data_IF_858592712071
#
_entry.id   IF_858592712071
#
_cell.length_a   1.000
_cell.length_b   1.000
_cell.length_c   1.000
_cell.angle_alpha   90.00
_cell.angle_beta   90.00
_cell.angle_gamma   90.00
#
_symmetry.space_group_name_H-M   'P 1'
#
loop_
_entity.id
_entity.type
_entity.pdbx_description
1 polymer ?
#
# COMPACT_ATOMS: atom_id res chain seq x y z
N UNK A 1 29.22 -8.05 -31.59
CA UNK A 1 28.89 -6.86 -31.27
C UNK A 1 26.92 -7.85 -31.57
N UNK A 2 26.34 -7.73 -30.47
CA UNK A 2 25.16 -7.56 -29.82
C UNK A 2 24.54 -6.41 -29.56
N UNK A 3 23.77 -5.95 -30.28
CA UNK A 3 22.63 -4.36 -29.81
C UNK A 3 21.93 -4.68 -28.36
N UNK A 4 22.39 -4.61 -27.39
CA UNK A 4 20.94 -3.87 -26.44
C UNK A 4 20.11 -3.04 -26.87
N UNK A 5 19.00 -3.23 -27.46
CA UNK A 5 17.91 -2.42 -27.28
C UNK A 5 17.13 -1.66 -26.22
N UNK A 6 17.89 -0.57 -25.88
CA UNK A 6 17.04 0.43 -24.59
C UNK A 6 15.54 0.22 -25.06
N UNK A 7 14.62 0.27 -24.25
CA UNK A 7 13.36 0.39 -24.17
C UNK A 7 13.16 1.74 -23.72
N UNK A 8 13.16 2.91 -24.77
CA UNK A 8 13.05 4.21 -24.40
C UNK A 8 11.40 4.51 -24.46
N UNK A 9 10.70 4.43 -22.84
CA UNK A 9 9.42 4.40 -23.02
C UNK A 9 9.42 6.19 -23.57
N UNK A 10 8.18 6.30 -24.68
CA UNK A 10 7.72 7.51 -24.95
C UNK A 10 7.38 8.46 -24.19
N UNK A 11 7.91 9.72 -23.52
CA UNK A 11 7.24 11.03 -22.82
C UNK A 11 6.94 11.54 -24.49
N UNK A 12 5.77 12.14 -24.18
CA UNK A 12 4.97 12.67 -25.08
C UNK A 12 5.95 14.18 -24.52
N UNK A 13 7.18 15.08 -25.32
CA UNK A 13 7.01 15.85 -25.97
C UNK A 13 7.84 17.28 -24.48
N UNK A 14 8.47 16.42 -23.40
CA UNK A 14 8.41 17.70 -22.55
C UNK A 14 10.27 18.11 -22.87
N UNK A 15 10.26 18.93 -22.85
CA UNK A 15 11.75 19.70 -23.39
C UNK A 15 12.02 20.24 -22.00
N UNK A 16 13.05 19.03 -21.59
CA UNK A 16 13.82 18.95 -20.10
C UNK A 16 14.62 20.30 -20.56
N UNK A 17 14.63 21.63 -19.96
CA UNK A 17 15.75 22.54 -19.88
C UNK A 17 17.05 21.97 -19.35
N UNK A 18 18.31 22.22 -19.84
CA UNK A 18 19.39 22.05 -18.82
C UNK A 18 19.19 22.54 -17.68
N UNK A 19 19.54 22.09 -16.44
CA UNK A 19 19.61 22.39 -15.39
C UNK A 19 18.47 21.84 -14.64
N UNK A 20 17.11 21.50 -14.88
CA UNK A 20 16.03 21.31 -14.55
C UNK A 20 15.64 20.71 -13.02
N UNK A 21 16.44 19.30 -13.35
CA UNK A 21 16.88 18.29 -12.11
C UNK A 21 17.75 19.48 -10.82
N UNK A 22 18.86 19.70 -11.28
CA UNK A 22 19.88 20.71 -10.36
C UNK A 22 18.92 21.84 -9.60
N UNK A 23 17.91 22.45 -10.24
CA UNK A 23 17.06 23.58 -10.32
C UNK A 23 16.03 22.64 -8.94
N UNK A 24 15.17 21.96 -9.35
CA UNK A 24 14.37 21.14 -8.55
C UNK A 24 14.69 20.48 -7.07
N UNK A 25 16.15 20.11 -7.64
CA UNK A 25 16.95 19.43 -6.31
C UNK A 25 17.22 20.78 -5.44
N UNK A 26 17.78 21.44 -5.81
CA UNK A 26 18.25 22.88 -5.37
C UNK A 26 16.80 23.46 -4.02
N UNK A 27 15.51 23.61 -4.92
CA UNK A 27 14.84 23.91 -3.81
C UNK A 27 14.57 23.01 -2.93
N UNK A 28 14.11 21.49 -3.24
CA UNK A 28 13.73 20.64 -2.26
C UNK A 28 14.99 21.25 -1.00
N UNK A 29 16.41 21.00 -1.52
CA UNK A 29 17.34 21.02 0.07
C UNK A 29 16.85 22.57 0.72
N UNK A 30 16.22 23.52 0.24
CA UNK A 30 16.29 24.82 0.76
C UNK A 30 14.69 24.23 1.60
N UNK A 31 14.10 23.83 0.93
CA UNK A 31 12.55 23.20 2.32
C UNK A 31 13.22 22.59 3.54
N UNK A 32 13.84 21.93 3.02
CA UNK A 32 14.35 20.46 3.77
C UNK A 32 15.26 21.13 4.84
N UNK A 33 16.11 22.51 4.82
CA UNK A 33 16.89 23.33 5.64
C UNK A 33 15.58 23.91 6.48
N UNK A 34 14.38 24.35 6.55
CA UNK A 34 13.48 25.07 6.74
C UNK A 34 12.15 23.65 7.45
N UNK A 35 12.59 22.41 7.56
CA UNK A 35 11.84 21.09 8.02
C UNK A 35 10.72 21.38 7.53
N UNK A 36 10.70 21.76 6.18
CA UNK A 36 9.28 21.72 5.23
C UNK A 36 9.42 20.70 4.74
N UNK A 37 10.03 18.91 4.87
CA UNK A 37 10.00 17.97 3.89
C UNK A 37 8.70 17.62 3.52
N UNK A 38 7.60 17.71 3.47
CA UNK A 38 6.39 17.57 2.47
C UNK A 38 6.03 18.48 1.05
N UNK A 39 6.89 19.85 1.51
CA UNK A 39 7.07 20.50 0.11
C UNK A 39 8.30 19.75 -0.39
N UNK A 40 9.48 19.66 -0.11
CA UNK A 40 10.84 19.09 -0.52
C UNK A 40 10.70 17.80 -1.61
N UNK A 41 9.53 17.00 -0.20
CA UNK A 41 9.14 16.00 -1.44
C UNK A 41 8.81 15.67 -2.73
N UNK A 42 7.89 17.55 -2.89
CA UNK A 42 7.01 17.08 -4.36
C UNK A 42 8.54 17.56 -4.99
N UNK A 43 9.13 18.41 -4.57
CA UNK A 43 10.18 18.76 -5.64
C UNK A 43 11.45 17.64 -6.23
N UNK A 44 11.70 16.89 -5.45
CA UNK A 44 12.19 15.55 -5.21
C UNK A 44 11.75 14.43 -6.30
N UNK A 45 10.12 14.28 -5.92
CA UNK A 45 9.43 12.99 -6.61
C UNK A 45 9.06 13.96 -8.44
N UNK A 46 9.32 15.44 -8.76
CA UNK A 46 9.56 15.67 -9.73
C UNK A 46 11.09 15.74 -10.47
N UNK A 47 11.97 15.75 -9.72
CA UNK A 47 13.39 15.62 -10.19
C UNK A 47 13.30 14.48 -10.63
N UNK A 48 12.79 12.89 -9.74
CA UNK A 48 13.26 11.80 -9.91
C UNK A 48 12.51 11.63 -11.69
N UNK A 49 11.80 12.20 -11.81
CA UNK A 49 10.90 11.66 -13.12
C UNK A 49 12.25 12.08 -14.53
N UNK A 50 13.29 12.89 -14.36
CA UNK A 50 13.85 13.15 -15.00
C UNK A 50 15.57 12.62 -14.95
N UNK A 51 15.23 12.40 -13.72
CA UNK A 51 16.63 11.45 -12.99
C UNK A 51 16.15 10.24 -12.04
N UNK A 52 15.91 9.61 -13.17
CA UNK A 52 15.06 8.53 -12.20
C UNK A 52 16.19 7.60 -11.55
N UNK A 53 17.51 7.05 -11.76
CA UNK A 53 18.67 6.38 -11.02
C UNK A 53 19.42 7.16 -10.23
N UNK A 54 19.22 8.86 -10.13
CA UNK A 54 20.61 9.52 -9.30
C UNK A 54 20.17 8.75 -8.00
N UNK A 55 21.55 8.32 -8.02
CA UNK A 55 21.42 8.04 -6.21
C UNK A 55 21.91 8.91 -5.19
N UNK A 56 22.24 9.96 -5.73
CA UNK A 56 22.49 11.15 -4.36
C UNK A 56 21.14 11.93 -4.75
N UNK A 57 20.18 11.91 -5.48
CA UNK A 57 19.13 12.45 -5.23
C UNK A 57 18.31 11.86 -4.24
N UNK A 58 18.05 10.58 -4.76
CA UNK A 58 17.45 9.45 -4.28
C UNK A 58 17.76 9.08 -2.76
N UNK A 59 19.09 9.25 -2.21
CA UNK A 59 19.40 9.02 -0.61
C UNK A 59 18.96 10.40 -0.12
N UNK A 60 19.05 11.27 -0.67
CA UNK A 60 18.42 12.78 0.41
C UNK A 60 17.02 12.36 0.27
N UNK A 61 16.11 12.16 -0.77
CA UNK A 61 14.43 11.91 -0.71
C UNK A 61 14.14 11.09 0.41
N UNK A 62 15.13 10.10 0.23
CA UNK A 62 14.31 9.08 1.39
C UNK A 62 14.86 9.07 2.41
N UNK A 63 15.50 10.05 2.91
CA UNK A 63 15.86 10.71 4.45
C UNK A 63 14.45 11.73 4.31
N UNK A 64 14.32 12.73 3.54
CA UNK A 64 13.49 13.45 3.73
C UNK A 64 11.98 13.22 3.25
N UNK A 65 11.75 11.75 3.36
CA UNK A 65 10.51 10.87 3.27
C UNK A 65 10.54 10.17 4.78
N UNK A 66 11.76 9.89 5.33
CA UNK A 66 11.79 9.57 6.80
C UNK A 66 11.27 10.30 7.40
N UNK A 67 12.20 11.61 7.77
CA UNK A 67 11.70 12.68 8.42
C UNK A 67 10.34 13.14 8.16
N UNK A 68 9.38 13.16 7.08
CA UNK A 68 8.19 13.76 7.30
C UNK A 68 7.33 12.64 7.08
N UNK A 69 8.02 11.21 8.17
CA UNK A 69 6.65 10.01 8.50
C UNK A 69 6.41 9.37 7.10
N UNK A 70 6.69 9.86 6.02
CA UNK A 70 6.48 8.85 4.73
C UNK A 70 6.87 7.38 4.72
N UNK A 71 6.69 6.47 5.90
CA UNK A 71 7.78 5.75 5.93
C UNK A 71 7.81 4.14 4.87
N UNK A 72 6.37 4.12 4.35
CA UNK A 72 6.25 3.37 3.11
C UNK A 72 7.05 3.87 1.80
N UNK A 73 6.92 5.45 1.66
CA UNK A 73 7.45 5.55 0.02
C UNK A 73 9.10 5.80 0.47
N UNK A 74 9.85 6.41 1.64
CA UNK A 74 11.00 6.12 2.40
C UNK A 74 11.20 4.06 1.87
N UNK A 75 10.74 3.59 2.47
CA UNK A 75 11.84 1.91 2.17
C UNK A 75 11.05 1.39 0.80
N UNK A 76 10.23 2.22 -0.03
CA UNK A 76 10.38 1.94 -1.53
C UNK A 76 11.66 2.45 -2.00
N UNK A 77 12.17 3.71 -1.76
CA UNK A 77 13.41 4.40 -2.15
C UNK A 77 14.58 3.79 -1.90
N UNK A 78 14.67 3.43 -0.83
CA UNK A 78 15.40 2.81 0.17
C UNK A 78 15.91 1.29 -0.49
N UNK A 79 14.82 0.27 -0.76
CA UNK A 79 14.68 -0.73 -1.45
C UNK A 79 15.10 -0.49 -2.68
N UNK A 80 14.84 0.63 -3.71
CA UNK A 80 15.18 1.06 -5.13
C UNK A 80 17.07 1.23 -4.97
N UNK A 81 17.49 2.11 -4.15
CA UNK A 81 19.14 2.43 -3.65
C UNK A 81 19.55 1.02 -3.85
N UNK A 82 19.31 0.13 -2.52
CA UNK A 82 20.02 -1.01 -1.92
C UNK A 82 20.17 -1.80 -3.37
N UNK A 83 18.79 -2.28 -4.34
CA UNK A 83 19.62 -3.07 -5.39
C UNK A 83 20.29 -2.35 -6.46
N UNK A 84 20.52 -1.16 -6.70
CA UNK A 84 21.38 -0.41 -7.51
C UNK A 84 22.89 -0.46 -6.61
N UNK A 85 22.90 -1.14 -5.35
CA UNK A 85 24.32 -1.08 -4.80
C UNK A 85 24.97 0.65 -4.80
N UNK A 86 24.55 1.28 -3.80
CA UNK A 86 25.01 2.68 -3.71
C UNK A 86 26.12 2.72 -2.92
N UNK A 87 27.73 3.62 -3.23
CA UNK A 87 28.22 3.70 -2.20
C UNK A 87 28.51 4.22 -0.86
N UNK A 88 27.10 4.64 -0.68
CA UNK A 88 26.74 4.49 0.67
C UNK A 88 25.89 3.71 1.52
N UNK A 89 26.16 2.06 0.98
CA UNK A 89 25.37 1.33 1.09
C UNK A 89 24.69 0.62 2.44
N UNK A 90 25.40 0.82 3.42
CA UNK A 90 25.54 0.73 5.03
C UNK A 90 24.55 1.71 5.62
N UNK A 91 25.05 3.19 4.70
CA UNK A 91 23.81 4.10 5.66
C UNK A 91 22.89 3.87 4.74
N UNK A 92 22.44 3.86 3.69
CA UNK A 92 21.13 3.36 3.58
C UNK A 92 20.58 2.35 4.03
N UNK A 93 21.32 1.14 4.12
CA UNK A 93 20.65 0.20 4.97
C UNK A 93 20.32 0.27 6.48
N UNK A 94 21.10 1.07 7.17
CA UNK A 94 21.19 1.76 8.22
C UNK A 94 19.67 2.27 8.48
N UNK A 95 19.22 3.64 7.42
CA UNK A 95 18.04 4.16 7.30
C UNK A 95 16.90 3.26 6.94
N UNK A 96 17.04 2.19 6.30
CA UNK A 96 16.12 1.11 5.32
C UNK A 96 15.88 0.14 7.00
N UNK A 97 16.53 0.03 7.68
CA UNK A 97 15.99 -0.79 8.53
C UNK A 97 15.29 0.23 9.97
N UNK A 98 15.90 0.88 9.98
CA UNK A 98 15.28 2.07 10.98
C UNK A 98 13.59 2.59 10.49
N UNK A 99 13.53 2.60 9.12
CA UNK A 99 12.07 2.86 8.49
C UNK A 99 11.32 1.08 8.93
N UNK A 100 12.15 0.30 8.71
CA UNK A 100 11.18 -1.30 8.70
C UNK A 100 10.74 -1.14 10.33
N UNK A 101 11.73 -0.71 11.10
CA UNK A 101 11.39 -0.69 12.41
C UNK A 101 10.00 0.15 12.91
N UNK A 102 9.83 1.34 12.28
CA UNK A 102 9.19 2.10 12.24
C UNK A 102 7.67 1.53 11.76
N UNK A 103 7.66 0.49 10.49
CA UNK A 103 6.62 0.25 10.02
C UNK A 103 6.15 -1.08 11.12
N UNK A 104 7.16 -1.48 11.70
CA UNK A 104 7.04 -2.68 12.89
C UNK A 104 7.15 -3.85 12.47
N UNK A 105 8.16 -3.93 11.24
CA UNK A 105 8.44 -4.88 10.80
C UNK A 105 9.79 -6.26 11.83
N UNK A 106 9.58 -5.93 12.55
CA UNK A 106 10.57 -6.15 13.47
C UNK A 106 11.40 -7.25 13.27
N UNK A 107 10.49 -8.61 13.08
CA UNK A 107 11.50 -9.90 12.35
C UNK A 107 12.21 -9.98 11.24
N UNK A 108 11.77 -8.91 10.30
CA UNK A 108 12.94 -8.67 9.09
C UNK A 108 13.64 -7.71 9.33
N UNK A 109 13.66 -6.77 10.59
CA UNK A 109 15.15 -6.28 10.84
C UNK A 109 16.00 -7.46 11.09
N UNK A 110 15.41 -8.45 12.21
CA UNK A 110 16.46 -9.12 12.83
C UNK A 110 16.85 -10.05 12.03
N UNK A 111 16.53 -10.92 11.02
CA UNK A 111 16.66 -11.43 9.76
C UNK A 111 17.60 -10.41 9.05
N UNK A 112 17.37 -9.45 8.54
CA UNK A 112 18.16 -9.18 7.79
C UNK A 112 19.69 -8.53 8.45
N UNK A 113 19.60 -8.29 9.97
CA UNK A 113 20.54 -7.56 10.37
C UNK A 113 21.60 -9.22 11.03
N UNK A 114 20.85 -10.19 11.25
CA UNK A 114 21.65 -11.71 11.72
C UNK A 114 22.23 -11.85 10.44
N UNK A 115 21.81 -12.16 9.47
CA UNK A 115 22.39 -12.53 7.92
C UNK A 115 23.58 -11.44 7.45
N UNK A 116 23.31 -10.66 7.70
CA UNK A 116 24.72 -9.54 7.79
C UNK A 116 26.16 -10.04 8.59
N UNK A 117 25.74 -9.53 9.99
CA UNK A 117 26.49 -10.34 10.66
C UNK A 117 26.92 -11.70 10.52
N UNK A 118 26.58 -12.47 10.06
CA UNK A 118 26.69 -14.35 9.76
C UNK A 118 27.68 -14.33 8.81
N UNK A 119 27.57 -13.59 7.55
CA UNK A 119 28.50 -12.87 6.55
C UNK A 119 29.09 -12.84 6.24
N UNK A 120 29.35 -12.27 7.77
CA UNK A 120 30.61 -11.16 7.92
C UNK A 120 30.82 -9.92 6.91
N UNK A 121 29.55 -9.33 6.22
CA UNK A 121 29.44 -8.12 5.57
C UNK A 121 30.11 -7.15 5.83
N UNK A 122 29.36 -6.53 7.24
CA UNK A 122 29.67 -5.42 7.95
C UNK A 122 30.88 -5.01 8.10
N UNK A 123 31.40 -3.99 7.23
CA UNK A 123 32.64 -3.34 7.63
C UNK A 123 32.84 -3.50 9.02
N UNK A 124 34.02 -3.40 10.09
CA UNK A 124 34.40 -3.67 11.25
C UNK A 124 34.20 -2.25 12.15
N UNK A 125 34.18 -1.55 10.86
CA UNK A 125 33.85 0.38 12.28
C UNK A 125 32.23 0.56 12.18
N UNK A 126 31.42 -0.56 11.30
CA UNK A 126 30.19 -0.58 11.64
C UNK A 126 29.30 -1.73 12.01
N UNK A 127 30.24 -2.48 12.33
CA UNK A 127 29.35 -4.06 13.06
C UNK A 127 29.13 -3.65 14.97
N UNK A 128 29.30 -2.55 15.68
CA UNK A 128 28.80 -2.24 16.94
C UNK A 128 27.62 -1.51 16.39
N UNK A 129 27.22 -0.26 15.54
CA UNK A 129 26.06 -0.22 15.13
C UNK A 129 25.18 -0.66 14.92
N UNK A 130 25.45 -1.15 13.77
CA UNK A 130 24.40 -2.79 13.95
C UNK A 130 24.04 -3.51 14.49
N UNK A 131 25.18 -3.95 15.80
CA UNK A 131 24.63 -4.95 16.79
C UNK A 131 23.43 -3.93 17.91
N UNK A 132 24.09 -2.49 18.12
CA UNK A 132 22.84 -1.75 18.52
C UNK A 132 21.86 -1.54 17.64
N UNK A 133 21.91 -1.16 16.45
CA UNK A 133 20.35 -1.87 15.72
C UNK A 133 19.47 -2.78 16.41
N UNK A 134 20.30 -3.93 15.97
CA UNK A 134 19.75 -5.09 16.53
C UNK A 134 19.35 -5.50 17.93
N UNK A 135 19.55 -4.99 19.02
CA UNK A 135 19.54 -4.46 20.74
C UNK A 135 17.91 -3.97 20.40
N UNK A 136 18.54 -2.68 19.94
CA UNK A 136 16.89 -1.92 20.17
C UNK A 136 15.83 -2.43 19.49
N UNK A 137 15.97 -3.06 18.07
CA UNK A 137 14.95 -4.03 17.46
C UNK A 137 14.52 -4.87 18.62
N UNK A 138 14.93 -5.66 18.98
CA UNK A 138 14.52 -6.80 20.26
C UNK A 138 13.70 -6.38 21.06
N UNK A 139 14.53 -5.00 22.16
CA UNK A 139 13.45 -4.18 23.02
C UNK A 139 12.49 -3.43 22.72
N UNK A 140 12.57 -2.91 21.56
CA UNK A 140 11.32 -2.28 20.73
C UNK A 140 10.10 -3.33 20.75
N UNK A 141 10.54 -4.35 20.05
CA UNK A 141 9.65 -5.55 20.02
C UNK A 141 9.11 -6.22 21.31
N UNK A 142 10.04 -6.44 22.60
CA UNK A 142 9.85 -7.06 23.06
C UNK A 142 8.87 -5.92 24.35
N UNK A 143 9.18 -4.53 24.34
CA UNK A 143 8.49 -3.62 25.11
C UNK A 143 7.11 -3.44 24.20
N UNK A 144 6.77 -3.28 23.38
CA UNK A 144 5.39 -3.47 22.54
C UNK A 144 4.70 -4.82 23.24
N UNK A 145 5.19 -5.97 22.44
CA UNK A 145 5.33 -7.13 23.35
C UNK A 145 4.79 -6.68 24.54
N UNK A 146 5.56 -5.97 25.57
CA UNK A 146 5.06 -6.05 27.11
C UNK A 146 3.40 -5.12 27.09
N UNK A 147 2.78 -3.78 26.41
CA UNK A 147 2.10 -3.57 26.13
C UNK A 147 1.06 -3.93 25.41
N UNK A 148 1.36 -4.95 24.55
CA UNK A 148 0.77 -6.53 24.20
C UNK A 148 0.58 -7.60 24.87
N UNK A 149 1.47 -7.65 26.02
CA UNK A 149 1.50 -8.64 26.36
C UNK A 149 0.80 -9.42 27.26
N UNK A 150 -0.35 -9.84 26.33
CA UNK A 150 -1.02 -11.30 26.26
C UNK A 150 -1.00 -11.61 25.11
N UNK A 151 -0.35 -11.25 24.54
CA UNK A 151 -0.20 -12.36 23.27
C UNK A 151 1.63 -11.75 22.51
N UNK A 152 2.70 -12.27 22.53
CA UNK A 152 3.91 -12.44 21.91
C UNK A 152 4.56 -14.18 21.72
N UNK A 153 3.86 -15.45 21.81
CA UNK A 153 4.04 -15.94 20.62
C UNK A 153 3.83 -15.96 19.70
N UNK A 154 4.50 -16.25 18.31
CA UNK A 154 3.93 -16.30 17.16
C UNK A 154 2.43 -16.51 17.38
N UNK A 155 1.50 -15.50 17.32
CA UNK A 155 -0.04 -15.71 17.89
C UNK A 155 0.17 -17.70 16.34
N UNK A 156 -0.28 -18.08 17.37
CA UNK A 156 -1.06 -19.20 16.62
C UNK A 156 -2.42 -18.72 16.94
N UNK A 157 -2.60 -18.39 15.91
CA UNK A 157 -4.31 -18.44 15.80
C UNK A 157 -4.78 -19.64 15.78
N UNK A 158 -5.47 -20.12 16.64
CA UNK A 158 -6.44 -20.95 16.82
C UNK A 158 -7.04 -21.37 15.42
N UNK A 159 -6.89 -21.95 14.61
CA UNK A 159 -7.44 -22.55 13.33
C UNK A 159 -9.13 -22.60 13.76
N UNK A 160 -9.32 -23.54 14.38
CA UNK A 160 -10.58 -23.71 14.88
C UNK A 160 -11.88 -22.35 14.74
N UNK A 161 -10.95 -20.79 15.01
CA UNK A 161 -11.82 -19.68 14.93
C UNK A 161 -12.19 -19.53 13.65
N UNK A 162 -11.13 -20.22 12.87
CA UNK A 162 -11.71 -19.56 11.10
C UNK A 162 -12.68 -21.17 10.44
N UNK A 163 -12.89 -21.54 10.86
CA UNK A 163 -14.11 -22.67 10.50
C UNK A 163 -15.18 -21.92 10.14
N UNK A 164 -15.80 -22.19 9.03
CA UNK A 164 -16.81 -21.16 8.29
C UNK A 164 -17.87 -20.94 9.13
N UNK A 165 -18.07 -21.92 9.36
CA UNK A 165 -19.65 -22.11 10.43
C UNK A 165 -19.61 -21.21 11.81
N UNK A 166 -18.47 -20.84 12.09
CA UNK A 166 -18.11 -20.27 13.59
C UNK A 166 -17.98 -18.78 12.95
N UNK A 167 -17.43 -18.81 11.80
CA UNK A 167 -16.98 -17.25 11.46
C UNK A 167 -18.15 -16.75 11.00
N UNK A 168 -18.72 -16.93 10.14
CA UNK A 168 -19.47 -16.70 9.41
C UNK A 168 -20.99 -16.28 10.65
N UNK A 169 -21.38 -16.65 11.87
CA UNK A 169 -21.85 -16.30 13.17
C UNK A 169 -21.16 -15.31 13.76
N UNK A 170 -19.62 -14.55 13.42
CA UNK A 170 -19.48 -13.47 13.98
C UNK A 170 -19.82 -12.02 13.38
N UNK A 171 -20.01 -11.78 14.42
CA UNK A 171 -20.18 -9.86 13.56
C UNK A 171 -19.22 -9.20 12.78
N UNK A 172 -19.64 -8.37 11.80
CA UNK A 172 -19.06 -7.85 10.35
C UNK A 172 -17.57 -7.42 10.48
N UNK A 173 -17.82 -6.36 12.24
CA UNK A 173 -16.21 -5.95 12.67
C UNK A 173 -15.46 -6.82 13.48
N UNK A 174 -16.01 -8.53 14.33
CA UNK A 174 -15.40 -9.09 14.64
C UNK A 174 -14.71 -10.05 13.34
N UNK A 175 -14.97 -10.42 12.72
CA UNK A 175 -14.95 -10.68 11.00
C UNK A 175 -13.44 -9.91 10.64
N UNK A 176 -13.47 -8.85 10.31
CA UNK A 176 -12.58 -8.05 10.24
C UNK A 176 -11.29 -7.86 11.04
N UNK A 177 -11.94 -7.57 12.16
CA UNK A 177 -10.65 -7.98 13.06
C UNK A 177 -9.86 -8.81 13.47
N UNK A 178 -10.23 -10.38 12.88
CA UNK A 178 -9.99 -11.76 13.07
C UNK A 178 -8.90 -11.61 11.92
N UNK A 179 -9.34 -10.96 10.76
CA UNK A 179 -9.08 -10.96 9.24
C UNK A 179 -7.51 -10.21 9.95
N UNK A 180 -7.68 -9.27 10.33
CA UNK A 180 -6.26 -8.37 10.46
C UNK A 180 -5.44 -8.80 10.75
N UNK A 181 -5.70 -9.54 12.51
CA UNK A 181 -4.71 -10.51 12.69
C UNK A 181 -3.78 -11.07 12.50
N UNK A 182 -4.79 -11.81 10.68
CA UNK A 182 -3.60 -12.82 10.14
C UNK A 182 -2.48 -12.44 9.39
N UNK A 183 -2.91 -10.50 9.24
CA UNK A 183 -1.85 -9.80 8.38
C UNK A 183 -0.48 -10.51 8.62
N UNK A 184 0.07 -10.54 9.52
CA UNK A 184 1.47 -11.05 10.27
C UNK A 184 1.45 -12.25 10.56
N UNK A 185 0.50 -13.30 10.37
CA UNK A 185 0.43 -14.86 10.30
C UNK A 185 0.70 -15.64 8.98
N UNK A 186 0.83 -16.49 9.57
CA UNK A 186 1.09 -17.80 8.30
C UNK A 186 -0.17 -18.27 7.97
N UNK A 187 -0.95 -17.56 6.82
CA UNK A 187 -2.64 -18.27 6.89
C UNK A 187 -2.48 -19.51 5.82
N UNK A 188 -0.85 -19.95 5.47
CA UNK A 188 -1.75 -21.50 4.91
C UNK A 188 -1.80 -22.64 5.31
N UNK A 189 -1.93 -22.97 7.19
CA UNK A 189 -2.89 -23.91 7.69
C UNK A 189 -4.03 -24.06 7.47
N UNK A 190 -4.23 -22.42 7.23
CA UNK A 190 -6.13 -22.42 7.34
C UNK A 190 -6.67 -21.91 5.89
N UNK A 191 -5.59 -22.10 4.97
CA UNK A 191 -5.97 -21.27 3.45
C UNK A 191 -7.62 -22.49 2.67
N UNK A 192 -7.53 -23.38 3.67
CA UNK A 192 -8.90 -24.72 2.70
C UNK A 192 -10.25 -23.68 3.64
N UNK A 193 -9.97 -23.08 5.01
CA UNK A 193 -11.33 -22.43 5.78
C UNK A 193 -11.28 -21.28 5.39
N UNK A 194 -10.03 -20.48 4.77
CA UNK A 194 -9.89 -19.09 3.84
C UNK A 194 -11.20 -19.34 2.77
N UNK A 195 -10.60 -20.21 1.80
CA UNK A 195 -11.22 -21.00 0.48
C UNK A 195 -13.02 -20.87 0.83
N UNK A 196 -13.22 -21.38 1.44
CA UNK A 196 -14.60 -22.31 2.03
C UNK A 196 -15.57 -20.35 2.29
N UNK A 197 -14.69 -19.73 2.97
CA UNK A 197 -15.37 -18.70 3.69
C UNK A 197 -15.77 -17.96 2.71
N UNK A 198 -14.24 -17.58 1.42
CA UNK A 198 -14.95 -16.63 0.75
C UNK A 198 -15.66 -16.97 -0.63
N UNK A 199 -15.65 -18.34 -1.26
CA UNK A 199 -16.81 -19.08 -1.81
C UNK A 199 -18.21 -19.21 -1.55
N UNK A 200 -18.46 -19.04 -0.09
CA UNK A 200 -19.61 -18.85 0.64
C UNK A 200 -20.01 -17.80 0.36
N UNK A 201 -21.21 -17.71 -0.17
CA UNK A 201 -22.93 -17.02 -0.74
C UNK A 201 -22.84 -16.02 0.31
N UNK A 202 -23.22 -16.13 1.61
CA UNK A 202 -23.71 -15.18 2.41
C UNK A 202 -23.04 -14.48 3.45
N UNK A 203 -21.15 -14.83 2.80
CA UNK A 203 -19.97 -14.01 2.91
C UNK A 203 -20.13 -12.38 2.69
N UNK A 204 -19.81 -11.66 3.91
CA UNK A 204 -20.12 -10.03 3.62
C UNK A 204 -19.35 -10.02 2.20
N UNK A 205 -19.26 -8.99 1.09
CA UNK A 205 -18.62 -8.43 -0.12
C UNK A 205 -17.08 -7.71 0.59
N UNK A 206 -17.54 -7.06 1.66
CA UNK A 206 -15.80 -6.76 2.29
C UNK A 206 -14.94 -7.89 3.01
N UNK A 207 -15.38 -8.81 3.71
CA UNK A 207 -15.04 -9.88 4.21
C UNK A 207 -13.99 -10.76 2.80
N UNK A 208 -15.12 -11.28 1.68
CA UNK A 208 -14.40 -11.70 0.94
C UNK A 208 -13.26 -10.86 0.12
N UNK A 209 -13.25 -9.03 0.17
CA UNK A 209 -12.18 -8.63 -0.50
C UNK A 209 -10.92 -9.00 0.84
N UNK A 210 -11.26 -8.90 2.19
CA UNK A 210 -9.80 -9.22 3.18
C UNK A 210 -9.28 -10.37 2.92
N UNK A 211 -10.25 -11.18 2.79
CA UNK A 211 -9.48 -12.73 2.46
C UNK A 211 -8.72 -12.67 0.94
N UNK A 212 -9.17 -12.30 0.08
CA UNK A 212 -8.43 -11.68 -0.78
C UNK A 212 -7.38 -10.71 -0.98
N UNK A 213 -7.26 -9.58 -0.72
CA UNK A 213 -6.07 -9.30 0.22
C UNK A 213 -5.31 -9.61 0.63
N UNK A 214 -5.37 -10.34 1.83
CA UNK A 214 -4.56 -11.25 2.30
C UNK A 214 -3.94 -12.42 2.07
N UNK A 215 -4.30 -13.16 0.80
CA UNK A 215 -4.07 -14.49 0.41
C UNK A 215 -2.85 -13.56 -1.06
N UNK A 216 -3.57 -12.36 -1.20
CA UNK A 216 -2.41 -11.66 -2.35
C UNK A 216 -0.89 -11.19 -1.93
N UNK A 217 -1.23 -10.34 -0.55
CA UNK A 217 0.13 -9.96 0.15
C UNK A 217 1.10 -11.42 0.66
N UNK A 218 -0.09 -12.59 0.99
CA UNK A 218 1.34 -13.87 1.25
C UNK A 218 1.48 -14.56 0.12
N UNK A 219 1.21 -13.82 -1.30
CA UNK A 219 1.82 -15.06 -2.23
C UNK A 219 1.62 -16.05 -2.72
N UNK A 220 -0.15 -16.13 -2.46
CA UNK A 220 -1.14 -17.47 -2.11
C UNK A 220 -1.11 -17.94 -3.40
N UNK A 221 -0.87 -18.86 -4.58
CA UNK A 221 -1.21 -19.41 -6.00
C UNK A 221 -2.00 -20.29 -5.44
N UNK A 222 -3.22 -20.15 -5.69
CA UNK A 222 -4.28 -21.19 -6.18
C UNK A 222 -5.30 -19.97 -6.63
N UNK A 223 -6.55 -20.78 -7.50
CA UNK A 223 -7.81 -19.97 -7.49
C UNK A 223 -8.60 -20.52 -6.54
N UNK A 224 -9.41 -18.91 -6.47
CA UNK A 224 -10.67 -19.00 -6.08
C UNK A 224 -11.79 -18.17 -6.32
N UNK A 225 -12.96 -19.01 -6.45
CA UNK A 225 -14.50 -18.43 -7.35
C UNK A 225 -14.89 -17.87 -5.88
N UNK A 226 -15.24 -16.15 -6.46
CA UNK A 226 -15.65 -14.84 -5.80
C UNK A 226 -17.09 -14.39 -6.62
N UNK A 227 -17.83 -14.49 -5.93
CA UNK A 227 -19.53 -14.17 -5.94
C UNK A 227 -19.96 -13.12 -5.55
N UNK A 228 -19.95 -12.06 -6.36
CA UNK A 228 -20.39 -10.21 -5.17
C UNK A 228 -21.33 -9.82 -6.50
N UNK A 229 -22.39 -8.84 -6.13
CA UNK A 229 -23.40 -8.02 -6.60
C UNK A 229 -23.69 -9.31 -8.03
N UNK A 230 -24.38 -10.15 -7.79
CA UNK A 230 -24.86 -11.24 -9.03
C UNK A 230 -23.65 -11.69 -9.94
N UNK A 231 -22.42 -11.37 -9.49
CA UNK A 231 -21.16 -11.93 -10.70
C UNK A 231 -20.54 -12.96 -9.91
N UNK A 232 -19.92 -13.57 -11.03
CA UNK A 232 -19.15 -14.53 -10.43
C UNK A 232 -17.70 -14.56 -11.42
N UNK A 233 -16.38 -15.00 -10.60
CA UNK A 233 -15.15 -14.70 -11.15
C UNK A 233 -13.82 -15.15 -10.44
N UNK A 234 -13.42 -16.48 -10.99
CA UNK A 234 -12.60 -17.26 -10.95
C UNK A 234 -11.34 -16.24 -10.74
N UNK A 235 -10.87 -15.90 -9.57
CA UNK A 235 -9.53 -15.65 -9.24
C UNK A 235 -8.29 -15.98 -8.59
N UNK A 236 -6.42 -15.80 -9.43
CA UNK A 236 -5.75 -16.19 -8.32
C UNK A 236 -4.91 -14.67 -7.87
N UNK A 237 -5.43 -14.77 -6.72
CA UNK A 237 -4.55 -13.89 -5.55
C UNK A 237 -3.42 -13.79 -5.60
N UNK A 238 -2.63 -14.55 -6.82
CA UNK A 238 -1.33 -14.07 -6.68
C UNK A 238 -0.76 -13.06 -7.80
N UNK A 239 -1.62 -13.17 -8.94
CA UNK A 239 -1.64 -12.12 -10.18
C UNK A 239 -2.88 -11.63 -10.35
N UNK A 240 -2.92 -10.82 -9.58
CA UNK A 240 -3.87 -9.97 -9.55
C UNK A 240 -2.96 -8.93 -9.05
N UNK A 241 -3.74 -7.31 -9.20
CA UNK A 241 -3.13 -6.19 -8.52
C UNK A 241 -4.04 -5.90 -6.95
N UNK A 242 -3.43 -5.14 -6.05
CA UNK A 242 -4.06 -4.93 -5.01
C UNK A 242 -5.59 -3.71 -5.67
N UNK A 243 -6.62 -3.64 -4.79
CA UNK A 243 -6.96 -2.98 -5.24
C UNK A 243 -7.20 -1.71 -5.93
N UNK A 244 -6.48 -1.06 -5.17
CA UNK A 244 -5.93 0.80 -5.96
C UNK A 244 -4.71 0.48 -7.04
N UNK A 245 -4.16 -0.86 -7.32
CA UNK A 245 -3.62 -1.01 -8.52
C UNK A 245 -4.55 -1.58 -9.44
N UNK A 246 -6.10 -1.23 -9.49
CA UNK A 246 -6.46 -2.07 -10.65
C UNK A 246 -6.61 -0.56 -11.69
N UNK A 247 -7.06 -1.52 -13.17
CA UNK A 247 -6.98 -0.61 -14.20
C UNK A 247 -8.31 0.19 -14.22
N UNK A 248 -9.48 0.19 -13.71
CA UNK A 248 -10.58 1.01 -13.43
C UNK A 248 -10.45 1.97 -12.17
N UNK A 249 -10.25 1.23 -11.27
CA UNK A 249 -9.54 2.18 -9.73
C UNK A 249 -8.73 3.05 -10.66
N UNK A 250 -7.43 2.74 -11.40
CA UNK A 250 -6.53 4.35 -11.59
C UNK A 250 -7.02 5.16 -12.72
N UNK A 251 -8.06 4.48 -13.56
CA UNK A 251 -8.61 5.45 -14.71
C UNK A 251 -9.87 6.43 -13.80
N UNK A 252 -10.80 5.88 -12.48
CA UNK A 252 -11.59 6.75 -11.89
C UNK A 252 -10.81 7.67 -11.49
N UNK A 253 -9.33 7.60 -10.54
CA UNK A 253 -8.70 8.56 -9.53
C UNK A 253 -7.52 9.42 -10.68
N UNK A 254 -7.55 9.28 -11.65
CA UNK A 254 -7.23 10.31 -12.71
C UNK A 254 -8.35 11.10 -13.15
N UNK A 255 -9.24 10.69 -13.87
CA UNK A 255 -10.33 11.53 -14.15
C UNK A 255 -11.16 12.36 -12.77
N UNK A 256 -10.74 12.23 -11.77
CA UNK A 256 -11.26 13.00 -10.44
C UNK A 256 -10.54 13.96 -10.43
N UNK A 257 -9.23 13.29 -10.49
CA UNK A 257 -8.30 14.45 -9.85
C UNK A 257 -8.29 15.79 -10.84
N UNK A 258 -8.50 15.15 -12.38
CA UNK A 258 -7.95 16.26 -13.24
C UNK A 258 -9.03 17.23 -13.29
N UNK A 259 -10.54 16.59 -12.57
CA UNK A 259 -11.94 17.55 -12.58
C UNK A 259 -11.82 18.79 -11.29
N UNK A 260 -10.96 17.70 -9.79
CA UNK A 260 -11.66 18.84 -9.05
C UNK A 260 -10.08 19.29 -8.58
N UNK A 261 -9.00 19.51 -9.65
CA UNK A 261 -8.11 20.06 -9.21
C UNK A 261 -8.08 21.20 -8.22
N UNK A 262 -9.50 22.45 -8.60
CA UNK A 262 -9.69 23.36 -8.10
C UNK A 262 -10.46 23.52 -6.68
N UNK A 263 -10.45 21.87 -6.37
CA UNK A 263 -11.27 21.67 -5.01
C UNK A 263 -10.91 20.58 -4.58
N UNK A 264 -10.15 21.09 -3.54
CA UNK A 264 -8.77 19.76 -2.55
C UNK A 264 -10.15 19.65 -1.60
N UNK A 265 -10.64 20.16 -0.95
CA UNK A 265 -11.66 19.52 0.02
C UNK A 265 -12.38 18.44 -0.59
N UNK A 266 -13.10 18.12 -1.50
CA UNK A 266 -14.08 17.58 -2.42
C UNK A 266 -13.44 16.83 -3.40
N UNK A 267 -12.13 17.03 -3.39
CA UNK A 267 -11.17 16.05 -3.85
C UNK A 267 -10.68 15.05 -3.37
N UNK A 268 -9.99 15.53 -1.85
CA UNK A 268 -9.76 14.60 -1.00
C UNK A 268 -11.30 13.28 -0.31
N UNK A 269 -12.25 14.10 -0.44
CA UNK A 269 -13.35 13.37 -0.09
C UNK A 269 -13.75 12.28 -0.70
N UNK A 270 -13.52 12.39 -2.41
CA UNK A 270 -14.37 11.78 -3.55
C UNK A 270 -13.10 10.60 -3.49
N UNK A 271 -11.91 11.04 -3.23
CA UNK A 271 -10.94 9.86 -3.08
C UNK A 271 -10.71 8.93 -2.37
N UNK A 272 -11.26 9.27 -1.08
CA UNK A 272 -10.71 8.79 0.04
C UNK A 272 -12.39 7.60 -0.18
N UNK A 273 -13.68 8.12 -0.88
CA UNK A 273 -14.83 7.16 -0.73
C UNK A 273 -14.52 6.39 -2.11
N UNK A 274 -13.75 6.84 -2.88
CA UNK A 274 -13.42 5.77 -4.31
C UNK A 274 -12.33 4.42 -3.94
N UNK A 275 -11.38 5.07 -2.66
CA UNK A 275 -10.45 4.05 -1.77
C UNK A 275 -11.16 3.15 -0.72
N UNK A 276 -12.07 3.29 -0.63
CA UNK A 276 -12.96 2.42 0.47
C UNK A 276 -13.82 1.65 -0.22
N UNK A 277 -14.80 2.07 -1.33
CA UNK A 277 -15.50 1.05 -2.39
C UNK A 277 -14.64 0.17 -3.16
N UNK A 278 -13.52 1.13 -3.47
CA UNK A 278 -12.49 -0.09 -4.37
C UNK A 278 -11.98 -1.24 -3.68
N UNK A 279 -12.31 -1.47 -2.08
CA UNK A 279 -11.94 -2.72 -1.37
C UNK A 279 -12.82 -3.63 -1.55
N UNK A 280 -14.54 -2.83 -0.94
CA UNK A 280 -15.32 -3.45 -1.32
C UNK A 280 -15.86 -4.37 -2.59
N UNK A 281 -15.45 -3.76 -3.74
CA UNK A 281 -15.98 -4.25 -5.08
C UNK A 281 -14.57 -5.00 -5.41
N UNK A 282 -13.60 -5.20 -4.62
CA UNK A 282 -12.43 -6.16 -5.24
C UNK A 282 -12.56 -7.27 -5.53
N UNK A 283 -12.48 -8.60 -6.53
CA UNK A 283 -11.68 -8.16 -7.69
C UNK A 283 -12.66 -7.10 -8.54
N UNK A 284 -13.84 -7.16 -8.29
CA UNK A 284 -14.81 -6.90 -9.74
C UNK A 284 -14.73 -5.19 -9.86
N UNK A 285 -14.31 -4.66 -9.37
CA UNK A 285 -13.89 -3.20 -9.54
C UNK A 285 -15.78 -2.32 -9.76
N UNK A 286 -15.62 -1.62 -10.55
CA UNK A 286 -16.71 -1.07 -10.95
C UNK A 286 -17.88 -1.62 -11.54
N UNK A 287 -17.46 -3.04 -11.95
CA UNK A 287 -18.49 -3.95 -13.23
C UNK A 287 -17.98 -3.41 -14.58
N UNK A 288 -18.90 -2.93 -15.06
CA UNK A 288 -19.19 -2.81 -16.17
C UNK A 288 -19.35 -1.25 -17.09
N UNK A 289 -19.92 -0.72 -15.52
CA UNK A 289 -19.54 0.69 -16.03
C UNK A 289 -18.34 1.12 -16.45
N UNK A 290 -18.24 2.81 -17.21
CA UNK A 290 -17.36 3.20 -17.83
C UNK A 290 -16.59 4.44 -16.92
N UNK A 291 -15.75 4.30 -16.75
CA UNK A 291 -14.61 4.97 -15.85
C UNK A 291 -15.06 6.25 -15.53
N UNK A 292 -15.60 6.96 -16.68
CA UNK A 292 -15.69 8.65 -16.70
C UNK A 292 -16.99 8.80 -15.83
N UNK A 293 -18.38 7.83 -16.42
CA UNK A 293 -19.38 8.27 -15.55
C UNK A 293 -19.58 7.86 -14.35
N UNK A 294 -18.51 6.90 -13.53
CA UNK A 294 -18.29 6.63 -12.33
C UNK A 294 -17.36 7.66 -11.33
N UNK A 295 -16.45 8.05 -12.18
CA UNK A 295 -16.07 9.10 -11.50
C UNK A 295 -16.76 10.59 -11.52
N UNK A 296 -17.90 10.74 -12.35
CA UNK A 296 -18.59 11.85 -12.21
C UNK A 296 -19.84 11.49 -11.39
N UNK A 297 -20.22 10.59 -10.72
CA UNK A 297 -20.99 9.86 -10.15
C UNK A 297 -20.87 10.28 -8.68
N UNK A 298 -19.74 9.70 -8.56
CA UNK A 298 -18.75 9.97 -7.24
C UNK A 298 -18.88 11.57 -7.30
N UNK A 299 -18.40 11.75 -7.61
CA UNK A 299 -18.46 13.47 -7.98
C UNK A 299 -19.74 14.57 -7.15
N UNK A 300 -20.75 14.00 -8.17
CA UNK A 300 -22.30 13.81 -7.94
C UNK A 300 -22.54 13.54 -6.32
N UNK A 301 -22.56 12.37 -5.93
CA UNK A 301 -22.63 11.88 -4.74
C UNK A 301 -22.14 12.60 -3.50
N UNK A 302 -20.33 13.07 -3.85
CA UNK A 302 -20.25 14.13 -2.56
C UNK A 302 -20.44 15.05 -2.25
N UNK A 303 -20.96 16.00 -3.56
CA UNK A 303 -21.62 16.84 -3.59
C UNK A 303 -23.21 17.23 -3.61
N UNK A 304 -23.67 16.18 -3.27
CA UNK A 304 -24.96 15.53 -2.77
C UNK A 304 -24.97 15.89 -1.27
N UNK A 305 -24.27 15.56 -0.42
CA UNK A 305 -24.25 14.98 0.42
C UNK A 305 -23.59 17.16 1.51
N UNK A 306 -23.41 18.24 0.37
CA UNK A 306 -23.22 19.30 0.57
C UNK A 306 -24.55 20.44 0.07
N UNK A 307 -25.40 19.27 -0.20
CA UNK A 307 -27.02 19.84 -0.69
C UNK A 307 -26.54 20.44 -1.99
N UNK A 308 -26.02 20.14 -2.67
CA UNK A 308 -25.70 20.42 -4.25
C UNK A 308 -26.76 19.33 -5.29
N UNK A 309 -27.80 20.20 -5.77
CA UNK A 309 -28.63 19.63 -6.45
C UNK A 309 -27.90 19.10 -7.71
N UNK A 310 -27.78 18.16 -8.20
CA UNK A 310 -26.79 17.20 -9.48
C UNK A 310 -27.66 15.95 -10.25
N UNK A 311 -27.89 15.76 -11.15
CA UNK A 311 -28.16 14.83 -12.06
C UNK A 311 -26.63 14.04 -12.37
N UNK A 312 -26.95 12.71 -12.19
CA UNK A 312 -25.86 11.49 -12.49
C UNK A 312 -26.66 10.42 -12.93
N UNK A 313 -25.72 8.92 -13.59
CA UNK A 313 -26.27 8.12 -13.68
C UNK A 313 -26.85 7.23 -12.73
N UNK A 314 -28.43 7.27 -12.73
CA UNK A 314 -29.15 6.64 -11.44
C UNK A 314 -28.67 4.80 -11.00
N UNK A 315 -28.45 4.17 -11.98
CA UNK A 315 -27.87 2.90 -11.73
C UNK A 315 -26.61 2.95 -10.81
N UNK A 316 -25.51 4.28 -11.61
CA UNK A 316 -24.27 4.06 -10.94
C UNK A 316 -24.51 4.35 -9.37
N UNK A 317 -25.12 5.58 -9.28
CA UNK A 317 -25.49 6.56 -7.90
C UNK A 317 -26.01 5.14 -7.03
N UNK A 318 -26.89 4.44 -7.36
CA UNK A 318 -27.91 3.31 -6.97
C UNK A 318 -26.39 2.40 -6.28
N UNK A 319 -26.02 1.93 -7.02
CA UNK A 319 -24.96 1.06 -6.74
C UNK A 319 -23.19 1.74 -5.52
N UNK A 320 -23.10 3.03 -6.03
CA UNK A 320 -22.16 3.95 -4.88
C UNK A 320 -23.22 3.35 -3.56
N UNK A 321 -24.81 4.07 -3.79
CA UNK A 321 -25.09 3.84 -2.28
C UNK A 321 -25.18 2.42 -1.41
N UNK A 322 -25.22 1.47 -2.42
CA UNK A 322 -24.83 -0.19 -2.19
C UNK A 322 -23.25 -0.41 -1.33
N UNK A 323 -22.55 0.24 -2.29
CA UNK A 323 -21.20 0.02 -1.97
C UNK A 323 -21.06 0.56 -0.71
N UNK A 324 -21.53 2.11 -0.15
CA UNK A 324 -21.59 2.63 1.06
C UNK A 324 -21.63 1.38 2.21
N UNK A 325 -23.28 1.40 2.20
CA UNK A 325 -23.98 0.46 3.10
C UNK A 325 -22.90 -0.93 3.10
N UNK A 326 -22.45 -1.57 2.12
CA UNK A 326 -21.48 -2.26 2.52
C UNK A 326 -19.89 -1.88 3.03
N UNK A 327 -19.78 -0.57 3.29
CA UNK A 327 -18.29 -0.24 3.45
C UNK A 327 -18.81 -0.13 5.13
N UNK A 328 -19.74 0.09 6.01
CA UNK A 328 -20.06 0.44 7.56
C UNK A 328 -20.33 -1.32 7.85
N UNK A 329 -18.90 -1.02 8.98
CA UNK A 329 -18.39 -1.88 9.50
C UNK A 329 -19.65 -1.58 11.15
N UNK A 330 -21.12 -2.18 10.90
CA UNK A 330 -21.96 -2.27 12.16
C UNK A 330 -22.08 -3.51 12.25
#
# INVERSE_FOLDING_TARGET
MKNKKSSSKTFQNVIVFPGTVERLFSEALKYMKNNQFEKANRFFEEALQFAEDDEHLMSIYAYSLYESKSFRKAKEICERLLRIGPAMYFEIMELYLTICMQLKEYHKVEKIISSLLDEGAIPDEKIEQFKRLKELNANISEKMGKQDDKTSTVKQFDPEQFEPEHFLSLHLAEQAGKLNELAFANIRPILLQLKEIIENRDTHPFVKSLILILMKEQGVDTEVEVEKFNRVMLVNPSKIGLPTELTQYKMISNIVNDQLQQEPSILEMVEDIIAKHSIVTYPFEWLDFQPQEVAECYIHFVRQMFGQHSEGNQEILGFIRELENFSELQ
#
